data_IF_198875631201
#
_entry.id   IF_198875631201
#
_cell.length_a   1.000
_cell.length_b   1.000
_cell.length_c   1.000
_cell.angle_alpha   90.00
_cell.angle_beta   90.00
_cell.angle_gamma   90.00
#
_symmetry.space_group_name_H-M   'P 1'
#
loop_
_entity.id
_entity.type
_entity.pdbx_description
1 polymer ?
#
# COMPACT_ATOMS: atom_id res chain seq x y z
N UNK A 1 21.74 4.79 -21.22
CA UNK A 1 20.05 5.40 -21.66
C UNK A 1 19.70 4.86 -22.56
N UNK A 2 19.16 3.55 -21.58
CA UNK A 2 17.75 2.62 -22.47
C UNK A 2 16.74 3.39 -23.19
N UNK A 3 16.44 3.76 -24.40
CA UNK A 3 15.90 3.99 -25.10
C UNK A 3 14.44 3.57 -25.51
N UNK A 4 13.86 4.00 -24.74
CA UNK A 4 12.06 3.45 -24.96
C UNK A 4 11.98 2.73 -26.34
N UNK A 5 11.24 1.67 -26.54
CA UNK A 5 10.96 1.07 -27.47
C UNK A 5 9.46 1.68 -28.62
N UNK A 6 9.89 2.10 -29.57
CA UNK A 6 9.00 3.08 -30.45
C UNK A 6 7.86 2.52 -30.23
N UNK A 7 7.84 0.83 -30.23
CA UNK A 7 5.94 0.48 -30.12
C UNK A 7 5.40 0.47 -28.77
N UNK A 8 6.27 0.80 -27.57
CA UNK A 8 5.94 1.21 -25.97
C UNK A 8 5.21 2.71 -26.54
N UNK A 9 5.64 3.58 -27.37
CA UNK A 9 5.80 5.06 -27.26
C UNK A 9 4.29 5.31 -28.00
N UNK A 10 3.72 4.17 -29.08
CA UNK A 10 2.53 4.30 -30.22
C UNK A 10 1.20 3.92 -29.25
N UNK A 11 1.66 2.87 -28.29
CA UNK A 11 0.58 2.34 -27.32
C UNK A 11 0.21 3.20 -26.24
N UNK A 12 1.02 4.06 -26.06
CA UNK A 12 0.91 4.94 -24.44
C UNK A 12 0.10 6.15 -25.33
N UNK A 13 0.14 6.21 -26.26
CA UNK A 13 -0.54 7.97 -26.97
C UNK A 13 -1.99 7.24 -27.46
N UNK A 14 -2.30 5.73 -27.30
CA UNK A 14 -3.59 5.31 -27.96
C UNK A 14 -4.48 5.18 -26.57
N UNK A 15 -3.75 4.78 -25.28
CA UNK A 15 -4.45 4.69 -24.38
C UNK A 15 -4.49 5.91 -22.95
N UNK A 16 -3.77 7.26 -23.25
CA UNK A 16 -3.84 7.58 -22.50
C UNK A 16 -4.93 8.55 -22.33
N UNK A 17 -5.53 8.69 -20.83
CA UNK A 17 -6.53 10.02 -20.98
C UNK A 17 -6.66 11.25 -20.94
N UNK A 18 -7.47 12.17 -21.35
CA UNK A 18 -7.29 13.88 -22.05
C UNK A 18 -6.65 14.22 -21.22
N UNK A 19 -6.26 14.24 -19.87
CA UNK A 19 -4.62 14.75 -19.58
C UNK A 19 -4.01 13.69 -18.76
N UNK A 20 -2.96 13.65 -18.68
CA UNK A 20 -1.64 12.38 -18.57
C UNK A 20 -1.74 13.00 -17.12
N UNK A 21 -2.36 11.90 -15.95
CA UNK A 21 -1.31 12.17 -14.69
C UNK A 21 -0.15 11.50 -15.19
N UNK A 22 0.69 12.16 -15.18
CA UNK A 22 2.10 12.09 -15.39
C UNK A 22 2.91 11.10 -14.28
N UNK A 23 2.31 11.71 -13.17
CA UNK A 23 2.68 10.55 -11.87
C UNK A 23 2.30 9.72 -11.53
N UNK A 24 0.82 9.13 -12.17
CA UNK A 24 0.22 8.04 -12.63
C UNK A 24 1.28 6.90 -13.35
N UNK A 25 1.41 7.68 -14.65
CA UNK A 25 2.40 6.81 -15.94
C UNK A 25 4.02 6.58 -15.13
N UNK A 26 4.72 7.37 -14.12
CA UNK A 26 5.60 7.53 -13.67
C UNK A 26 5.96 6.61 -12.84
N UNK A 27 4.68 6.03 -11.76
CA UNK A 27 4.71 5.27 -10.97
C UNK A 27 4.74 4.09 -11.52
N UNK A 28 3.64 3.88 -12.45
CA UNK A 28 3.52 2.26 -13.09
C UNK A 28 4.67 2.00 -13.94
N UNK A 29 5.48 3.00 -14.67
CA UNK A 29 6.49 2.02 -15.08
C UNK A 29 7.51 2.17 -14.11
N UNK A 30 7.82 2.35 -13.02
CA UNK A 30 8.65 2.04 -11.89
C UNK A 30 8.56 0.93 -11.14
N UNK A 31 7.45 0.55 -11.08
CA UNK A 31 6.51 -0.87 -10.59
C UNK A 31 6.87 -1.70 -11.53
N UNK A 32 6.45 -1.83 -12.52
CA UNK A 32 6.92 -2.75 -13.50
C UNK A 32 8.06 -3.20 -14.02
N UNK A 33 9.28 -2.11 -13.85
CA UNK A 33 10.69 -1.93 -14.16
C UNK A 33 11.17 -3.08 -12.87
N UNK A 34 10.77 -2.65 -11.33
CA UNK A 34 11.37 -3.08 -10.30
C UNK A 34 10.75 -3.57 -9.60
N UNK A 35 9.22 -3.74 -9.83
CA UNK A 35 8.51 -4.88 -8.78
C UNK A 35 7.85 -3.39 -7.72
N UNK A 36 8.70 -2.61 -7.13
CA UNK A 36 8.54 -1.74 -6.36
C UNK A 36 8.29 -0.04 -6.63
N UNK A 37 7.80 0.62 -5.98
CA UNK A 37 7.79 2.37 -6.29
C UNK A 37 7.99 2.75 -4.86
N UNK A 38 8.70 3.58 -4.76
CA UNK A 38 9.11 4.61 -3.47
C UNK A 38 8.16 6.23 -3.89
N UNK A 39 7.33 6.77 -3.00
CA UNK A 39 7.01 7.86 -3.23
C UNK A 39 6.57 8.81 -1.92
N UNK A 40 6.89 9.90 -2.09
CA UNK A 40 6.11 10.78 -0.83
C UNK A 40 5.13 10.93 -0.46
N UNK A 41 4.48 10.84 0.54
CA UNK A 41 2.86 10.88 0.45
C UNK A 41 2.69 12.44 1.08
N UNK A 42 2.23 13.12 0.37
CA UNK A 42 2.17 14.88 0.58
C UNK A 42 1.29 14.95 2.02
N UNK A 43 1.60 14.64 2.99
CA UNK A 43 1.18 14.96 4.05
C UNK A 43 1.89 15.18 4.86
N UNK A 44 1.34 16.60 6.39
CA UNK A 44 2.21 17.14 7.17
C UNK A 44 3.23 16.26 8.23
N UNK A 45 4.22 16.26 8.57
CA UNK A 45 4.41 15.54 9.35
C UNK A 45 3.95 15.04 10.46
N UNK A 46 3.57 15.71 11.09
CA UNK A 46 2.37 16.04 12.52
C UNK A 46 1.58 14.91 11.91
N UNK A 47 0.79 14.90 11.21
CA UNK A 47 -0.09 13.76 10.55
C UNK A 47 -0.17 12.28 10.78
N UNK A 48 1.85 12.14 10.08
CA UNK A 48 2.64 10.87 9.65
C UNK A 48 2.76 10.44 11.25
N UNK A 49 2.82 10.99 11.97
CA UNK A 49 3.57 10.92 13.47
C UNK A 49 2.10 10.60 14.29
N UNK A 50 1.06 11.33 14.09
CA UNK A 50 0.01 10.56 14.50
C UNK A 50 -0.42 9.11 14.14
N UNK A 51 -0.56 9.13 12.86
CA UNK A 51 -0.91 8.11 12.06
C UNK A 51 0.34 6.65 12.58
N UNK A 52 1.24 6.96 13.05
CA UNK A 52 2.23 5.89 14.05
C UNK A 52 1.93 5.59 14.94
N UNK A 53 1.58 6.57 15.74
CA UNK A 53 1.04 6.67 17.09
C UNK A 53 -0.42 5.82 17.18
N UNK A 54 -1.32 6.06 16.34
CA UNK A 54 -2.43 5.22 16.01
C UNK A 54 -2.46 3.80 15.45
N UNK A 55 -1.36 3.53 14.69
CA UNK A 55 -0.90 2.21 14.65
C UNK A 55 -0.10 1.51 15.04
N UNK A 56 0.63 2.14 16.48
CA UNK A 56 1.31 1.67 17.39
C UNK A 56 -0.31 1.31 18.61
N UNK A 57 -1.07 1.77 18.74
CA UNK A 57 -2.60 1.47 19.56
C UNK A 57 -3.07 0.68 19.13
N UNK A 58 -3.25 0.15 17.34
CA UNK A 58 -3.79 -0.87 17.34
C UNK A 58 -3.31 -2.17 17.74
N UNK A 59 -2.01 -2.10 17.29
CA UNK A 59 -0.87 -3.14 17.82
C UNK A 59 -0.92 -3.29 19.00
N UNK A 60 -0.84 -2.58 20.43
CA UNK A 60 -1.10 -2.83 21.82
C UNK A 60 -2.63 -3.33 22.35
N UNK A 61 -3.22 -2.74 21.38
CA UNK A 61 -4.62 -3.42 21.35
C UNK A 61 -5.07 -5.09 21.08
N UNK A 62 -3.71 -5.18 20.27
CA UNK A 62 -4.25 -6.84 19.67
C UNK A 62 -5.02 -6.90 18.81
N UNK A 63 -5.18 -5.68 17.72
CA UNK A 63 -6.05 -5.61 16.76
C UNK A 63 -5.73 -6.43 15.33
N UNK A 64 -4.23 -6.08 15.40
CA UNK A 64 -3.53 -7.29 14.59
C UNK A 64 -3.66 -8.81 14.66
N UNK A 65 -4.18 -9.85 13.29
CA UNK A 65 -4.42 -10.79 12.78
C UNK A 65 -3.79 -11.60 12.02
N UNK A 66 -3.38 -12.57 12.31
CA UNK A 66 -2.78 -13.43 10.96
C UNK A 66 -3.36 -13.89 10.16
N UNK A 67 -2.38 -13.37 8.80
CA UNK A 67 -2.94 -14.38 7.35
C UNK A 67 -3.39 -15.39 7.47
N UNK A 68 -4.26 -15.98 6.75
CA UNK A 68 -4.68 -17.56 6.62
C UNK A 68 -3.19 -18.10 6.11
N UNK A 69 -3.27 -19.40 6.58
CA UNK A 69 -2.30 -19.93 6.01
C UNK A 69 -1.50 -20.16 4.58
N UNK A 70 -2.69 -20.26 4.04
CA UNK A 70 -2.74 -20.17 2.10
C UNK A 70 -1.86 -18.64 1.80
N UNK A 71 -2.17 -17.75 2.35
CA UNK A 71 -1.43 -16.80 2.07
C UNK A 71 -0.04 -16.61 2.48
N UNK A 72 -0.09 -16.96 3.62
CA UNK A 72 0.90 -17.08 4.46
C UNK A 72 2.10 -18.16 3.26
N UNK A 73 2.35 -19.27 3.24
CA UNK A 73 2.98 -20.35 2.51
C UNK A 73 3.04 -20.34 0.79
N UNK A 74 2.01 -19.83 0.21
CA UNK A 74 1.73 -19.47 -1.11
C UNK A 74 2.33 -18.56 -1.64
N UNK A 75 2.26 -16.58 -0.68
CA UNK A 75 2.35 -16.03 -0.91
C UNK A 75 3.67 -15.16 -0.68
N UNK A 76 2.93 -14.66 0.68
CA UNK A 76 3.88 -13.82 1.56
C UNK A 76 5.44 -14.61 2.19
N UNK A 77 5.09 -15.84 2.28
CA UNK A 77 6.47 -16.74 3.04
C UNK A 77 6.53 -16.33 4.30
N UNK A 78 7.52 -17.23 5.15
CA UNK A 78 7.79 -17.03 6.25
C UNK A 78 8.32 -16.13 6.58
N UNK A 79 8.92 -15.07 5.96
CA UNK A 79 9.26 -13.52 6.22
C UNK A 79 8.70 -12.32 5.24
N UNK A 80 7.44 -12.64 5.17
CA UNK A 80 6.48 -11.94 4.67
C UNK A 80 5.33 -11.26 6.08
N UNK A 81 4.69 -10.37 6.04
CA UNK A 81 3.77 -9.61 6.12
C UNK A 81 3.35 -10.67 7.42
N UNK A 82 3.29 -10.63 8.73
CA UNK A 82 3.13 -11.68 9.63
C UNK A 82 1.75 -11.41 10.09
N UNK A 83 1.14 -9.92 10.50
CA UNK A 83 -0.31 -9.76 10.85
C UNK A 83 -0.84 -8.66 10.33
N UNK A 84 -2.14 -8.31 10.11
CA UNK A 84 -2.35 -7.44 8.81
C UNK A 84 -3.83 -6.62 10.52
N UNK A 85 -3.67 -5.61 10.16
CA UNK A 85 -4.93 -4.64 11.20
C UNK A 85 -5.63 -4.12 9.92
N UNK A 86 -7.32 -4.17 9.92
CA UNK A 86 -8.19 -3.17 9.42
C UNK A 86 -8.65 -2.05 9.81
N UNK A 87 -8.10 -0.96 8.68
CA UNK A 87 -8.67 0.33 9.32
C UNK A 87 -10.14 0.87 9.46
N UNK A 88 -10.59 0.45 8.98
CA UNK A 88 -12.08 0.55 8.64
C UNK A 88 -13.27 -0.32 9.22
N UNK A 89 -12.43 -1.30 9.89
CA UNK A 89 -13.17 -2.42 10.81
C UNK A 89 -13.52 -1.96 11.96
N UNK A 90 -15.60 -1.56 11.38
CA UNK A 90 -16.64 -1.45 12.64
C UNK A 90 -17.21 -2.51 12.68
N UNK A 91 -17.33 -3.40 11.78
CA UNK A 91 -18.32 -4.61 12.11
C UNK A 91 -17.63 -5.85 12.53
N UNK A 92 -18.35 -6.07 13.27
CA UNK A 92 -17.78 -8.16 13.71
C UNK A 92 -17.61 -8.59 14.92
N UNK A 93 -17.03 -8.48 15.70
CA UNK A 93 -17.22 -8.94 17.13
C UNK A 93 -16.76 -8.00 18.24
N UNK A 94 -18.15 -7.51 19.08
CA UNK A 94 -18.04 -6.96 20.25
C UNK A 94 -16.90 -5.28 19.97
N UNK A 95 -18.25 -4.38 19.85
CA UNK A 95 -17.33 -2.95 19.86
C UNK A 95 -17.07 -2.69 21.39
N UNK A 96 -16.10 -3.30 21.75
CA UNK A 96 -15.19 -2.71 22.52
C UNK A 96 -14.42 -1.76 22.33
N UNK A 97 -14.90 0.11 21.95
CA UNK A 97 -14.16 1.00 21.83
C UNK A 97 -12.60 1.16 21.14
N UNK A 98 -13.29 0.66 19.73
CA UNK A 98 -12.40 0.92 18.59
C UNK A 98 -12.55 2.53 19.04
N UNK A 99 -11.18 3.39 19.29
CA UNK A 99 -10.52 5.27 18.93
C UNK A 99 -10.84 5.13 17.89
N UNK A 100 -11.20 6.23 17.27
CA UNK A 100 -11.37 7.05 16.05
C UNK A 100 -10.16 6.69 15.27
N UNK A 101 -9.46 6.29 14.26
CA UNK A 101 -8.07 6.60 13.61
C UNK A 101 -8.32 7.86 12.53
N UNK A 102 -8.28 8.78 12.71
CA UNK A 102 -8.61 9.36 11.79
C UNK A 102 -7.12 9.91 10.74
N UNK A 103 -5.81 9.80 11.81
CA UNK A 103 -4.37 10.26 10.54
C UNK A 103 -4.45 9.04 9.98
N UNK A 104 -4.68 7.64 10.37
CA UNK A 104 -4.49 6.69 9.71
C UNK A 104 -5.80 6.45 8.32
N UNK A 105 -6.53 7.07 8.96
CA UNK A 105 -7.88 7.36 7.28
C UNK A 105 -7.44 8.29 6.85
N UNK A 106 -6.91 9.17 7.07
CA UNK A 106 -5.90 10.29 6.15
C UNK A 106 -5.41 9.69 5.42
N UNK A 107 -4.13 9.25 6.54
CA UNK A 107 -2.67 8.55 5.44
C UNK A 107 -3.62 7.28 3.81
N UNK A 108 -4.70 6.58 4.41
CA UNK A 108 -4.92 5.79 3.46
C UNK A 108 -5.65 6.16 2.34
N UNK A 109 -6.52 7.63 2.83
CA UNK A 109 -7.36 8.09 1.94
C UNK A 109 -6.78 9.03 0.74
N UNK A 110 -5.16 9.19 1.32
CA UNK A 110 -4.07 9.79 0.64
C UNK A 110 -3.18 8.44 -0.79
N UNK A 111 -3.03 7.23 0.28
CA UNK A 111 -2.01 6.59 -0.81
C UNK A 111 -3.52 5.78 -1.58
N UNK A 112 -4.65 6.05 -1.35
CA UNK A 112 -5.74 5.53 -2.44
C UNK A 112 -5.36 6.49 -3.58
N UNK A 113 -5.47 7.93 -3.37
CA UNK A 113 -5.58 8.65 -4.64
C UNK A 113 -4.07 8.39 -5.34
N UNK A 114 -3.13 7.92 -4.74
CA UNK A 114 -1.90 7.65 -5.33
C UNK A 114 -2.08 6.09 -5.74
N UNK A 115 -2.75 5.59 -5.92
CA UNK A 115 -3.24 3.70 -6.02
C UNK A 115 -4.15 4.22 -7.60
N UNK A 116 -5.12 4.99 -7.26
CA UNK A 116 -5.83 5.01 -8.44
C UNK A 116 -5.43 5.80 -9.96
N UNK A 117 -3.93 6.90 -9.50
CA UNK A 117 -3.50 7.19 -10.57
C UNK A 117 -2.31 6.09 -11.42
N UNK A 118 -1.97 4.77 -10.83
CA UNK A 118 -1.36 4.17 -10.74
C UNK A 118 -2.49 3.07 -11.95
N UNK A 119 -3.51 2.96 -11.32
CA UNK A 119 -4.53 2.05 -12.03
C UNK A 119 -5.05 2.41 -13.85
N UNK A 120 -5.15 3.31 -13.61
CA UNK A 120 -5.25 4.04 -15.17
C UNK A 120 -4.27 3.47 -16.19
N UNK A 121 -2.92 3.41 -15.46
CA UNK A 121 -1.53 2.98 -16.45
C UNK A 121 -1.28 1.63 -16.46
N UNK A 122 -1.77 0.84 -15.00
CA UNK A 122 -1.22 -0.70 -14.88
C UNK A 122 -1.76 -1.32 -16.26
N UNK A 123 -2.93 -1.53 -17.01
CA UNK A 123 -2.98 -2.20 -18.47
C UNK A 123 -1.67 -1.84 -19.09
N UNK A 124 -1.46 -1.18 -19.18
CA UNK A 124 -0.53 -0.38 -20.28
C UNK A 124 0.86 -0.50 -20.18
N UNK A 125 1.37 -0.44 -19.11
CA UNK A 125 3.16 -0.62 -18.71
C UNK A 125 2.96 -1.42 -17.42
N UNK A 126 2.32 -1.87 -16.61
CA UNK A 126 2.46 -3.39 -15.69
C UNK A 126 1.92 -4.33 -16.25
N UNK A 127 0.79 -4.55 -17.25
CA UNK A 127 0.49 -5.84 -17.82
C UNK A 127 -0.87 -6.73 -17.44
N UNK A 128 -1.71 -5.63 -16.51
CA UNK A 128 -2.84 -6.60 -15.73
C UNK A 128 -3.66 -5.41 -15.47
N UNK A 129 -5.28 -5.59 -15.11
CA UNK A 129 -6.00 -4.59 -15.15
C UNK A 129 -5.95 -4.86 -13.62
N UNK A 130 -6.76 -3.74 -13.27
CA UNK A 130 -6.71 -4.16 -11.28
C UNK A 130 -8.51 -3.75 -11.59
N UNK A 131 -9.14 -4.93 -10.62
CA UNK A 131 -10.82 -4.98 -11.19
C UNK A 131 -11.31 -4.44 -9.54
N UNK A 132 -10.80 -4.43 -8.53
CA UNK A 132 -11.09 -3.68 -7.17
C UNK A 132 -9.73 -3.64 -6.35
N UNK A 133 -10.37 -2.92 -5.71
CA UNK A 133 -9.44 -2.61 -4.02
C UNK A 133 -10.21 -3.45 -2.99
N UNK A 134 -9.27 -3.63 -2.00
CA UNK A 134 -9.58 -4.51 -0.48
C UNK A 134 -9.95 -3.12 0.60
N UNK A 135 -10.13 -4.01 1.56
CA UNK A 135 -10.30 -2.56 3.03
C UNK A 135 -8.98 -1.93 2.91
N UNK A 136 -9.04 -0.80 3.67
CA UNK A 136 -7.85 -0.45 3.84
C UNK A 136 -7.09 -1.03 5.22
N UNK A 137 -6.12 -1.93 4.48
CA UNK A 137 -5.15 -2.82 5.44
C UNK A 137 -3.97 -2.31 6.26
N UNK A 138 -3.54 -2.15 7.44
CA UNK A 138 -2.18 -2.20 8.13
C UNK A 138 -1.86 -3.26 7.53
N UNK A 139 -0.41 -3.36 7.36
CA UNK A 139 0.66 -4.64 7.33
C UNK A 139 1.53 -4.25 8.35
N UNK A 140 2.03 -5.15 9.08
CA UNK A 140 3.12 -5.18 10.41
C UNK A 140 4.51 -6.20 9.11
N UNK A 141 5.10 -5.60 8.57
CA UNK A 141 6.32 -6.46 8.27
C UNK A 141 6.84 -7.14 9.36
N UNK A 142 7.18 -8.30 8.66
CA UNK A 142 8.01 -9.23 9.02
C UNK A 142 9.35 -8.44 10.10
N UNK A 143 9.65 -9.39 11.44
CA UNK A 143 10.92 -9.31 11.52
C UNK A 143 11.76 -10.29 10.99
N UNK A 144 12.90 -9.71 10.03
CA UNK A 144 13.92 -10.20 9.69
C UNK A 144 14.87 -10.76 10.60
N UNK A 145 15.25 -12.00 10.76
CA UNK A 145 15.42 -12.49 11.86
C UNK A 145 17.18 -12.41 11.93
N UNK A 146 17.82 -10.89 11.65
CA UNK A 146 18.90 -10.46 12.18
C UNK A 146 19.32 -8.81 12.26
N UNK A 147 18.98 -8.88 13.91
CA UNK A 147 19.84 -7.85 14.66
C UNK A 147 19.76 -6.22 14.12
N UNK A 148 18.70 -5.28 14.33
CA UNK A 148 18.69 -4.30 14.95
C UNK A 148 17.64 -4.11 16.33
N UNK A 149 17.67 -3.64 17.30
CA UNK A 149 16.82 -2.92 18.23
C UNK A 149 16.67 -1.37 17.31
N UNK A 150 15.95 -1.19 16.43
CA UNK A 150 14.73 -0.61 15.69
C UNK A 150 13.39 -1.29 15.50
N UNK A 151 12.69 -1.05 16.81
CA UNK A 151 11.23 -1.30 15.90
C UNK A 151 10.65 -0.59 15.01
N UNK A 152 11.00 -0.72 13.96
CA UNK A 152 10.77 0.20 12.17
C UNK A 152 9.10 -0.81 12.17
N UNK A 153 8.30 0.12 12.77
CA UNK A 153 6.92 -0.04 12.27
C UNK A 153 6.95 -0.01 10.68
N UNK A 154 7.23 -0.89 9.95
CA UNK A 154 7.06 -0.57 8.55
C UNK A 154 5.75 -0.73 8.43
N UNK A 155 4.66 -0.09 8.31
CA UNK A 155 3.46 -0.11 7.92
C UNK A 155 3.93 -0.14 6.11
N UNK A 156 3.50 -1.13 5.47
CA UNK A 156 2.93 -1.48 4.29
C UNK A 156 1.40 -1.35 4.54
N UNK A 157 0.54 -0.28 3.37
CA UNK A 157 -0.62 -0.49 2.62
C UNK A 157 -0.71 -1.10 1.69
N UNK A 158 -1.39 -2.17 1.36
CA UNK A 158 -1.81 -3.06 0.48
C UNK A 158 -3.01 -2.16 -0.14
N UNK A 159 -2.83 -1.36 -1.56
CA UNK A 159 -3.19 -0.73 -2.05
C UNK A 159 -4.17 -1.23 -3.24
#
# INVERSE_FOLDING_TARGET
MNGMHPQEAAYLERVAPEAPDKCGAELAQSISRQGFCTTSVQLPEELLRRAFGEASTLRSEGRFTRPCAELVDGLLGPEGSRRLADIESSDGFEASVSSPLPALRALAAQLRKVSESVVTWAPALIGFEVEGRYSDLLLEAGATSEETDAELLCVELCC
#
